data_IF_293196827319
#
_entry.id   IF_293196827319
#
_cell.length_a   1.000
_cell.length_b   1.000
_cell.length_c   1.000
_cell.angle_alpha   90.00
_cell.angle_beta   90.00
_cell.angle_gamma   90.00
#
_symmetry.space_group_name_H-M   'P 1'
#
loop_
_entity.id
_entity.type
_entity.pdbx_description
1 polymer ?
#
# COMPACT_ATOMS: atom_id res chain seq x y z
N UNK A 1 -8.77 -0.22 -6.00
CA UNK A 1 -10.10 -0.85 -6.58
C UNK A 1 -10.66 0.94 -7.30
N UNK A 2 -10.59 0.84 -8.64
CA UNK A 2 -10.91 1.95 -9.25
C UNK A 2 -12.56 2.31 -8.80
N UNK A 3 -12.97 2.98 -8.36
CA UNK A 3 -14.28 3.61 -7.71
C UNK A 3 -14.48 4.52 -8.84
N UNK A 4 -15.35 4.32 -10.28
CA UNK A 4 -15.71 5.17 -11.07
C UNK A 4 -16.78 5.85 -10.44
N UNK A 5 -16.72 7.29 -10.20
CA UNK A 5 -17.88 8.18 -9.98
C UNK A 5 -18.86 8.32 -11.18
N UNK A 6 -19.98 7.34 -11.31
CA UNK A 6 -20.49 7.35 -12.59
C UNK A 6 -21.62 8.95 -11.88
N UNK A 7 -21.47 9.96 -12.37
CA UNK A 7 -22.42 11.26 -12.54
C UNK A 7 -23.77 10.84 -13.05
N UNK A 8 -24.95 10.86 -12.56
CA UNK A 8 -26.53 10.09 -13.44
C UNK A 8 -27.33 9.22 -12.86
N UNK A 9 -28.49 9.19 -13.51
CA UNK A 9 -29.15 7.67 -12.56
C UNK A 9 -28.70 7.22 -13.91
N UNK A 10 -28.41 5.65 -13.05
CA UNK A 10 -27.57 4.61 -14.06
C UNK A 10 -29.04 4.24 -14.39
N UNK A 11 -29.00 3.95 -15.45
CA UNK A 11 -30.33 3.47 -16.74
C UNK A 11 -30.03 1.74 -16.19
N UNK A 12 -29.01 1.22 -15.98
CA UNK A 12 -28.94 0.30 -15.89
C UNK A 12 -27.98 -0.75 -14.63
N UNK A 13 -29.10 -1.26 -13.44
CA UNK A 13 -28.33 -2.74 -13.03
C UNK A 13 -27.51 -3.51 -13.42
N UNK A 14 -26.43 -3.65 -12.71
CA UNK A 14 -25.28 -5.05 -13.25
C UNK A 14 -26.02 -6.05 -12.58
N UNK A 15 -25.74 -7.04 -13.34
CA UNK A 15 -26.46 -8.06 -13.13
C UNK A 15 -25.87 -9.10 -11.62
N UNK A 16 -24.77 -8.85 -12.11
CA UNK A 16 -23.72 -9.32 -10.85
C UNK A 16 -22.83 -8.75 -10.22
N UNK A 17 -22.68 -8.54 -8.87
CA UNK A 17 -21.50 -7.50 -8.22
C UNK A 17 -20.25 -8.55 -7.58
N UNK A 18 -19.13 -8.50 -8.06
CA UNK A 18 -17.81 -9.46 -7.27
C UNK A 18 -17.63 -8.78 -6.27
N UNK A 19 -17.40 -9.68 -4.78
CA UNK A 19 -17.17 -9.05 -3.66
C UNK A 19 -15.96 -9.78 -2.98
N UNK A 20 -15.10 -9.67 -2.03
CA UNK A 20 -14.28 -10.11 -1.52
C UNK A 20 -14.56 -10.19 -0.34
N UNK A 21 -15.78 -9.83 0.45
CA UNK A 21 -16.66 -10.25 1.67
C UNK A 21 -17.40 -9.96 1.51
N UNK A 22 -18.24 -10.98 2.50
CA UNK A 22 -19.95 -9.88 2.68
C UNK A 22 -19.57 -8.78 3.92
N UNK A 23 -18.47 -8.49 4.38
CA UNK A 23 -18.03 -7.08 4.81
C UNK A 23 -18.26 -5.94 4.23
N UNK A 24 -17.66 -6.12 2.66
CA UNK A 24 -17.60 -5.12 1.70
C UNK A 24 -18.67 -4.14 1.83
N UNK A 25 -19.65 -4.21 1.94
CA UNK A 25 -20.87 -3.29 2.09
C UNK A 25 -21.00 -2.44 3.74
N UNK A 26 -19.97 -3.07 4.24
CA UNK A 26 -20.53 -1.76 5.47
C UNK A 26 -19.09 -0.68 5.42
N UNK A 27 -18.36 -1.23 4.85
CA UNK A 27 -17.30 0.19 4.44
C UNK A 27 -17.89 0.80 3.07
N UNK A 28 -18.91 0.43 1.80
CA UNK A 28 -19.37 0.96 0.61
C UNK A 28 -20.66 0.91 0.60
N UNK A 29 -21.46 1.32 2.01
CA UNK A 29 -23.10 1.13 2.06
C UNK A 29 -23.95 1.65 0.59
N UNK A 30 -23.07 2.98 -0.06
CA UNK A 30 -24.08 3.30 -0.61
C UNK A 30 -23.29 3.29 -2.62
N UNK A 31 -22.64 2.28 -2.61
CA UNK A 31 -21.75 2.30 -3.85
C UNK A 31 -22.37 1.28 -5.01
N UNK A 32 -22.88 -0.06 -4.43
CA UNK A 32 -22.83 -1.34 -4.63
C UNK A 32 -24.19 -1.84 -4.58
N UNK A 33 -24.89 -1.63 -3.70
CA UNK A 33 -26.25 -1.92 -3.35
C UNK A 33 -27.05 -1.52 -4.83
N UNK A 34 -26.40 0.09 -5.17
CA UNK A 34 -27.43 0.19 -6.75
C UNK A 34 -27.23 -0.23 -7.68
N UNK A 35 -26.31 -1.31 -7.81
CA UNK A 35 -25.40 -1.45 -9.45
C UNK A 35 -25.70 -3.08 -9.11
N UNK A 36 -25.70 -4.02 -8.50
CA UNK A 36 -25.92 -5.20 -8.62
C UNK A 36 -27.26 -6.03 -7.58
N UNK A 37 -27.97 -7.37 -8.74
CA UNK A 37 -29.21 -7.94 -8.41
C UNK A 37 -28.51 -9.12 -7.14
N UNK A 38 -27.10 -9.62 -7.70
CA UNK A 38 -26.83 -10.69 -7.01
C UNK A 38 -25.10 -10.44 -6.86
N UNK A 39 -24.26 -10.80 -5.60
CA UNK A 39 -23.37 -10.66 -5.13
C UNK A 39 -22.81 -12.25 -5.12
N UNK A 40 -21.44 -12.56 -5.67
CA UNK A 40 -20.74 -13.36 -5.83
C UNK A 40 -19.09 -13.40 -5.32
N UNK A 41 -18.66 -14.14 -3.80
CA UNK A 41 -17.86 -13.99 -3.33
C UNK A 41 -16.61 -14.40 -4.40
N UNK A 42 -15.56 -13.36 -4.42
CA UNK A 42 -14.51 -13.97 -4.99
C UNK A 42 -13.18 -13.60 -3.95
N UNK A 43 -11.86 -14.22 -4.43
CA UNK A 43 -11.23 -13.38 -3.62
C UNK A 43 -10.53 -12.56 -4.39
N UNK A 44 -9.37 -12.21 -3.54
CA UNK A 44 -8.54 -10.88 -4.69
C UNK A 44 -7.47 -11.15 -5.24
N UNK A 45 -6.82 -10.57 -6.21
CA UNK A 45 -5.78 -10.69 -6.99
C UNK A 45 -4.62 -10.98 -6.11
N UNK A 46 -4.30 -10.19 -4.61
CA UNK A 46 -3.32 -10.96 -3.59
C UNK A 46 -3.26 -11.58 -3.04
N UNK A 47 -4.54 -12.60 -3.35
CA UNK A 47 -4.70 -13.94 -2.75
C UNK A 47 -4.20 -15.13 -3.84
N UNK A 48 -4.30 -14.77 -5.16
CA UNK A 48 -3.94 -15.14 -6.99
C UNK A 48 -2.33 -15.00 -6.40
N UNK A 49 -1.68 -13.87 -5.77
CA UNK A 49 -0.32 -13.62 -6.24
C UNK A 49 -0.02 -14.28 -4.92
N UNK A 50 -0.57 -14.71 -3.99
CA UNK A 50 0.16 -15.30 -2.61
C UNK A 50 0.06 -16.88 -2.62
N UNK A 51 -1.00 -17.65 -3.97
CA UNK A 51 -0.73 -18.56 -3.31
C UNK A 51 -0.11 -19.38 -5.23
N UNK A 52 0.27 -18.32 -5.93
CA UNK A 52 1.00 -18.75 -6.98
C UNK A 52 2.37 -18.11 -7.22
N UNK A 53 3.00 -17.65 -5.20
CA UNK A 53 4.13 -17.33 -5.72
C UNK A 53 5.47 -18.44 -5.42
N UNK A 54 5.52 -18.43 -6.49
CA UNK A 54 6.74 -20.08 -7.06
C UNK A 54 8.08 -19.00 -7.05
N UNK A 55 8.13 -17.84 -6.94
CA UNK A 55 9.26 -17.03 -7.43
C UNK A 55 10.28 -17.38 -6.55
N UNK A 56 11.74 -17.69 -6.93
CA UNK A 56 12.54 -17.75 -6.37
C UNK A 56 13.22 -16.58 -5.26
N UNK A 57 13.51 -16.52 -4.09
CA UNK A 57 14.48 -15.55 -3.34
C UNK A 57 15.63 -14.66 -3.83
N UNK A 58 15.34 -13.76 -3.74
CA UNK A 58 15.71 -12.85 -4.51
C UNK A 58 17.22 -12.37 -4.16
N UNK A 59 16.75 -12.44 -2.21
CA UNK A 59 18.40 -11.96 -1.43
C UNK A 59 18.22 -13.36 -0.83
N UNK A 60 19.46 -13.63 -0.19
CA UNK A 60 19.40 -14.96 0.58
C UNK A 60 20.09 -14.37 2.07
N UNK A 61 20.34 -12.97 2.25
CA UNK A 61 20.35 -12.55 3.91
C UNK A 61 19.07 -12.14 3.72
N UNK A 62 19.03 -11.92 5.29
CA UNK A 62 17.82 -11.20 6.05
C UNK A 62 17.62 -9.42 5.86
N UNK A 63 16.39 -9.39 5.51
CA UNK A 63 16.56 -7.61 4.71
C UNK A 63 14.93 -7.35 5.62
N UNK A 64 14.90 -6.39 5.49
CA UNK A 64 13.06 -5.57 6.00
C UNK A 64 13.08 -5.26 4.99
N UNK A 65 11.67 -4.78 3.88
CA UNK A 65 11.31 -4.40 2.91
C UNK A 65 10.26 -3.23 2.79
N UNK A 66 10.71 -2.14 2.92
CA UNK A 66 9.95 -0.82 2.25
C UNK A 66 8.91 -1.10 1.42
N UNK A 67 7.50 -0.96 1.33
CA UNK A 67 6.84 -0.62 0.62
C UNK A 67 6.39 0.76 -0.13
N UNK A 68 7.30 0.93 -0.80
CA UNK A 68 7.45 2.28 -1.47
C UNK A 68 5.84 2.42 -2.16
N UNK A 69 5.10 4.21 -2.25
CA UNK A 69 3.42 4.17 -2.63
C UNK A 69 3.68 5.50 -3.68
N UNK A 70 5.45 5.68 -4.00
CA UNK A 70 5.28 6.81 -5.32
C UNK A 70 5.12 7.90 -4.62
N UNK A 71 5.02 8.41 -3.52
CA UNK A 71 4.47 9.51 -2.79
C UNK A 71 5.27 10.78 -3.76
N UNK A 72 6.88 10.62 -3.56
CA UNK A 72 7.26 11.69 -4.46
C UNK A 72 6.87 11.80 -6.10
N UNK A 73 6.33 11.03 -6.44
CA UNK A 73 6.53 10.12 -7.69
C UNK A 73 4.93 10.64 -8.31
N UNK A 74 4.53 11.02 -7.27
CA UNK A 74 2.67 11.37 -7.80
C UNK A 74 2.07 12.17 -8.81
N UNK A 75 3.05 12.53 -9.69
CA UNK A 75 2.48 12.90 -11.09
C UNK A 75 1.12 12.31 -11.54
N UNK A 76 0.59 11.22 -11.50
CA UNK A 76 -0.58 10.47 -11.99
C UNK A 76 -1.50 11.19 -10.64
N UNK A 77 -1.38 11.32 -9.07
CA UNK A 77 -2.43 12.24 -8.29
C UNK A 77 -2.72 13.50 -9.13
N UNK A 78 -1.37 13.96 -9.85
CA UNK A 78 -1.40 15.31 -9.90
C UNK A 78 -2.31 15.84 -11.49
N UNK A 79 -2.64 14.24 -12.34
CA UNK A 79 -3.29 15.13 -13.42
C UNK A 79 -5.18 15.49 -13.40
N UNK A 80 -4.83 15.88 -12.14
CA UNK A 80 -6.24 17.11 -11.53
C UNK A 80 -5.59 18.48 -11.69
N UNK A 81 -5.74 19.23 -12.27
CA UNK A 81 -5.39 20.27 -12.08
C UNK A 81 -5.61 20.89 -10.67
N UNK A 82 -5.83 20.76 -9.44
CA UNK A 82 -6.44 20.86 -8.23
C UNK A 82 -5.76 19.82 -7.56
N UNK A 83 -5.41 18.91 -7.40
CA UNK A 83 -4.30 18.06 -7.16
C UNK A 83 -2.69 18.81 -6.54
N UNK A 84 -3.21 19.10 -5.12
CA UNK A 84 -2.43 19.32 -3.86
C UNK A 84 -0.78 18.28 -4.35
N UNK A 85 0.30 18.45 -4.38
CA UNK A 85 1.37 17.50 -3.72
C UNK A 85 0.98 17.50 -2.11
N UNK A 86 0.84 15.70 -2.05
CA UNK A 86 0.34 15.05 -1.08
C UNK A 86 1.78 15.58 0.89
N UNK A 87 2.60 15.59 0.06
CA UNK A 87 4.22 15.59 0.72
C UNK A 87 5.18 16.39 0.24
N UNK A 88 5.71 17.11 1.06
CA UNK A 88 6.97 17.60 1.07
C UNK A 88 8.25 16.67 -0.01
N UNK A 89 8.54 16.87 -0.94
CA UNK A 89 9.61 15.20 -1.17
C UNK A 89 10.84 15.35 -0.54
N UNK A 90 11.27 16.54 -0.57
CA UNK A 90 12.54 16.47 0.42
C UNK A 90 12.69 16.00 1.53
N UNK A 91 12.14 16.70 2.28
CA UNK A 91 11.58 16.64 3.18
C UNK A 91 11.21 14.73 3.99
N UNK A 92 10.03 14.62 3.47
CA UNK A 92 9.65 12.96 3.20
C UNK A 92 10.92 12.34 2.96
N UNK A 93 11.24 12.40 1.98
CA UNK A 93 13.01 11.52 2.10
C UNK A 93 13.95 11.56 2.87
N UNK A 94 14.18 12.93 3.43
CA UNK A 94 14.93 12.78 4.66
C UNK A 94 14.72 12.15 5.77
N UNK A 95 12.96 12.29 6.20
CA UNK A 95 12.56 11.47 7.34
C UNK A 95 12.58 9.84 7.02
N UNK A 96 12.43 9.66 5.77
CA UNK A 96 12.88 7.55 5.57
C UNK A 96 13.72 7.81 5.27
N UNK A 97 14.98 8.21 5.02
CA UNK A 97 16.16 7.82 4.99
C UNK A 97 16.93 7.81 6.55
N UNK A 98 16.09 8.55 7.54
CA UNK A 98 16.82 8.89 8.51
C UNK A 98 16.06 7.47 9.57
N UNK A 99 15.51 7.03 8.85
CA UNK A 99 14.29 5.91 9.48
C UNK A 99 14.89 4.69 8.80
N UNK A 100 15.56 4.73 7.87
CA UNK A 100 15.92 3.57 7.28
C UNK A 100 17.22 3.36 8.28
N UNK A 101 18.19 4.52 8.07
CA UNK A 101 19.19 4.31 8.82
C UNK A 101 18.70 3.82 10.04
N UNK A 102 17.97 4.00 11.23
CA UNK A 102 17.82 3.42 12.15
C UNK A 102 17.41 2.06 12.34
N UNK A 103 16.93 1.61 10.97
CA UNK A 103 16.31 0.40 10.76
C UNK A 103 18.01 -0.38 10.73
N UNK A 104 18.81 0.07 10.22
CA UNK A 104 20.31 0.10 9.47
C UNK A 104 21.18 -0.83 10.84
N UNK A 105 20.85 0.37 11.61
CA UNK A 105 21.39 0.11 13.21
C UNK A 105 21.46 -1.02 13.77
N UNK A 106 19.74 -1.55 13.89
CA UNK A 106 19.62 -2.65 14.38
C UNK A 106 19.80 -3.76 13.74
N UNK A 107 21.00 -4.04 12.44
CA UNK A 107 21.38 -4.99 11.98
C UNK A 107 20.45 -5.18 10.74
N UNK A 108 19.80 -4.48 10.23
CA UNK A 108 18.78 -4.97 9.00
C UNK A 108 19.50 -4.45 7.87
N UNK A 109 18.93 -5.19 6.61
CA UNK A 109 19.01 -4.63 5.24
C UNK A 109 17.99 -3.89 4.75
N UNK A 110 17.67 -2.75 4.20
CA UNK A 110 16.44 -2.41 3.97
C UNK A 110 16.62 -2.78 2.04
N UNK A 111 15.04 -2.91 1.50
CA UNK A 111 15.16 -3.08 -0.02
C UNK A 111 13.75 -2.14 0.10
N UNK A 112 13.77 -1.85 -1.20
CA UNK A 112 12.66 -1.24 -1.61
C UNK A 112 11.89 -2.02 -2.51
N UNK A 113 10.63 -1.90 -2.31
CA UNK A 113 9.77 -2.62 -3.06
C UNK A 113 8.79 -0.95 -3.89
N UNK A 114 9.34 -0.85 -4.92
CA UNK A 114 8.97 0.09 -5.95
C UNK A 114 7.70 0.22 -6.73
N UNK A 115 7.17 1.40 -5.66
CA UNK A 115 6.00 1.48 -7.10
C UNK A 115 6.07 1.25 -8.43
N UNK A 116 4.98 0.32 -8.86
CA UNK A 116 5.18 0.29 -10.53
C UNK A 116 5.20 1.33 -11.00
N UNK A 117 4.28 2.73 -10.77
CA UNK A 117 4.40 3.78 -11.55
C UNK A 117 5.17 4.69 -11.00
N UNK A 118 6.18 4.45 -10.32
CA UNK A 118 7.42 5.09 -9.99
C UNK A 118 8.54 4.72 -10.81
N UNK A 119 9.50 5.97 -11.30
CA UNK A 119 10.83 5.74 -11.96
C UNK A 119 11.88 6.81 -11.31
N UNK A 120 12.69 5.82 -10.26
CA UNK A 120 13.09 6.56 -9.56
C UNK A 120 15.38 6.42 -10.14
N UNK A 121 15.76 7.38 -9.96
CA UNK A 121 17.38 7.36 -10.69
C UNK A 121 17.45 6.79 -9.36
N UNK A 122 19.29 6.23 -9.94
CA UNK A 122 19.78 5.13 -9.22
C UNK A 122 20.49 6.04 -8.01
N UNK A 123 20.46 5.78 -6.83
CA UNK A 123 20.83 5.90 -5.28
C UNK A 123 19.77 7.01 -5.15
N UNK A 124 18.81 6.81 -5.35
CA UNK A 124 17.46 8.07 -4.70
C UNK A 124 17.51 7.45 -3.36
N UNK A 125 16.91 6.08 -3.09
CA UNK A 125 16.91 5.66 -1.55
C UNK A 125 18.69 5.50 -0.89
N UNK A 126 19.62 6.35 -1.61
CA UNK A 126 21.08 5.96 -1.31
C UNK A 126 21.34 4.52 -1.99
N UNK A 127 22.64 3.84 -1.08
CA UNK A 127 22.97 2.16 -2.17
C UNK A 127 21.74 1.39 -2.18
N UNK A 128 20.38 1.71 -1.52
CA UNK A 128 19.17 0.61 -1.26
C UNK A 128 18.84 -0.04 -2.12
N UNK A 129 18.69 -1.58 -2.66
CA UNK A 129 18.20 -1.88 -3.87
C UNK A 129 16.89 -1.85 -4.08
N UNK A 130 16.59 -1.30 -5.23
CA UNK A 130 15.08 -0.94 -5.29
C UNK A 130 14.49 -1.70 -6.37
N UNK A 131 13.21 -2.39 -6.08
CA UNK A 131 12.86 -3.90 -7.25
C UNK A 131 11.61 -3.47 -7.37
N UNK A 132 11.35 -4.09 -8.92
CA UNK A 132 10.17 -3.35 -9.19
C UNK A 132 9.20 -4.66 -9.59
N UNK A 133 7.95 -4.78 -9.31
CA UNK A 133 7.57 -6.22 -9.67
C UNK A 133 7.41 -7.49 -8.95
N UNK A 134 8.14 -7.07 -8.05
CA UNK A 134 8.16 -8.88 -7.25
C UNK A 134 7.49 -8.20 -5.40
N UNK A 135 6.73 -7.13 -5.56
CA UNK A 135 6.30 -7.02 -4.16
C UNK A 135 6.11 -8.32 -3.29
N UNK A 136 5.35 -9.51 -3.94
CA UNK A 136 4.71 -9.95 -3.00
C UNK A 136 6.03 -11.16 -2.89
N UNK A 137 6.75 -10.96 -3.47
CA UNK A 137 8.11 -12.35 -3.40
C UNK A 137 9.08 -11.43 -2.26
N UNK A 138 9.17 -10.29 -1.96
CA UNK A 138 10.03 -9.24 -1.24
C UNK A 138 9.18 -9.66 0.05
N UNK A 139 7.20 -9.44 0.15
CA UNK A 139 7.01 -9.49 1.61
C UNK A 139 6.98 -10.92 1.99
N UNK A 140 7.24 -11.35 1.43
CA UNK A 140 7.09 -13.07 1.52
C UNK A 140 8.63 -13.16 2.27
N UNK A 141 9.59 -13.12 1.96
CA UNK A 141 11.14 -13.52 2.39
C UNK A 141 11.49 -12.43 3.37
N UNK A 142 10.95 -11.12 3.41
CA UNK A 142 11.30 -10.09 4.27
C UNK A 142 11.09 -10.69 5.81
N UNK A 143 12.04 -9.79 6.45
CA UNK A 143 12.01 -10.20 8.03
C UNK A 143 10.52 -9.65 8.77
N UNK A 144 10.36 -8.10 8.50
CA UNK A 144 9.54 -7.60 8.41
C UNK A 144 9.42 -6.46 7.19
N UNK A 145 7.71 -5.52 7.36
CA UNK A 145 7.40 -5.05 6.42
C UNK A 145 7.52 -3.06 6.77
N UNK A 146 8.08 -2.44 6.38
CA UNK A 146 7.68 -1.32 6.33
C UNK A 146 6.75 -0.43 5.44
N UNK A 147 5.61 -0.17 5.90
CA UNK A 147 4.84 1.04 4.90
C UNK A 147 3.88 2.22 5.41
N UNK A 148 3.13 2.63 4.43
CA UNK A 148 2.29 3.68 4.93
C UNK A 148 0.94 3.27 4.81
N UNK A 149 0.29 3.24 3.74
CA UNK A 149 -1.54 2.82 3.51
C UNK A 149 -0.61 2.28 2.52
N UNK A 150 -1.49 1.20 2.40
CA UNK A 150 -1.36 0.09 0.41
C UNK A 150 -2.21 -0.77 0.88
N UNK A 151 -2.63 -1.09 -0.52
CA UNK A 151 -3.58 -2.79 -0.35
C UNK A 151 -2.85 -3.70 -0.49
N UNK A 152 -1.13 -3.61 -0.48
CA UNK A 152 -0.25 -4.82 0.16
C UNK A 152 -0.75 -5.23 1.05
N UNK A 153 -1.63 -4.58 2.15
CA UNK A 153 -1.54 -5.05 3.54
C UNK A 153 -2.57 -6.35 3.73
N UNK A 154 -3.01 -7.02 2.57
CA UNK A 154 -3.39 -8.41 2.39
C UNK A 154 -2.34 -9.10 2.17
N UNK A 155 -1.32 -9.11 1.50
CA UNK A 155 -0.44 -9.77 1.22
C UNK A 155 0.60 -10.28 2.54
N UNK A 156 0.86 -8.76 3.17
CA UNK A 156 1.73 -8.22 4.67
C UNK A 156 0.65 -9.80 5.41
N UNK A 157 -0.60 -9.67 5.61
CA UNK A 157 -1.71 -10.65 6.26
C UNK A 157 -1.51 -11.86 5.94
N UNK A 158 -1.64 -12.07 4.72
CA UNK A 158 -1.54 -13.77 3.86
C UNK A 158 -0.29 -14.06 4.65
N UNK A 159 0.71 -13.34 4.11
CA UNK A 159 2.26 -14.36 4.33
C UNK A 159 2.63 -14.24 6.01
N UNK A 160 1.56 -13.17 6.92
CA UNK A 160 1.54 -13.71 8.03
C UNK A 160 2.90 -12.80 8.65
N UNK A 161 3.55 -11.71 8.14
CA UNK A 161 4.52 -10.50 8.51
C UNK A 161 4.30 -9.99 9.65
N UNK A 162 5.04 -9.07 10.16
CA UNK A 162 5.36 -8.48 11.09
C UNK A 162 5.07 -7.34 10.19
N UNK A 163 4.88 -5.95 10.60
CA UNK A 163 4.72 -4.61 10.15
C UNK A 163 5.12 -3.90 11.04
N UNK A 164 5.55 -2.29 10.32
CA UNK A 164 5.56 -0.95 10.83
C UNK A 164 4.75 -0.12 9.71
N UNK A 165 3.80 0.44 10.54
CA UNK A 165 3.28 2.01 9.33
C UNK A 165 3.68 2.49 10.20
N UNK A 166 4.12 3.66 9.14
CA UNK A 166 5.12 4.41 9.11
C UNK A 166 4.00 5.82 8.89
N UNK A 167 3.41 6.95 9.77
CA UNK A 167 2.70 7.63 9.54
C UNK A 167 3.43 9.05 9.31
N UNK A 168 3.15 9.79 8.69
CA UNK A 168 3.17 11.21 8.02
C UNK A 168 2.65 12.63 8.60
N UNK A 169 2.94 13.55 8.92
CA UNK A 169 1.90 14.34 9.73
C UNK A 169 1.32 15.52 8.02
N UNK A 170 1.96 15.07 7.42
CA UNK A 170 1.23 15.83 5.72
C UNK A 170 0.07 14.82 5.36
N UNK A 171 0.21 13.58 5.14
CA UNK A 171 -0.28 12.47 4.87
C UNK A 171 -1.49 12.20 5.73
N UNK A 172 -1.01 12.59 6.99
CA UNK A 172 -2.44 12.47 7.99
C UNK A 172 -3.28 13.97 8.22
N UNK A 173 -3.12 14.91 7.22
CA UNK A 173 -4.06 15.72 6.98
C UNK A 173 -4.87 15.23 6.00
N UNK A 174 -5.06 14.82 5.07
CA UNK A 174 -5.91 13.78 4.71
C UNK A 174 -6.78 13.05 5.41
N UNK A 175 -7.90 12.77 5.23
CA UNK A 175 -9.23 12.44 5.45
C UNK A 175 -9.16 10.94 5.34
N UNK A 176 -9.26 10.99 3.98
CA UNK A 176 -9.24 9.36 3.54
C UNK A 176 -8.17 8.59 4.25
N UNK A 177 -6.83 9.02 3.93
CA UNK A 177 -5.11 8.40 4.28
C UNK A 177 -5.27 8.53 5.97
N UNK A 178 -6.08 9.08 6.63
CA UNK A 178 -5.81 8.90 8.05
C UNK A 178 -6.89 8.01 8.79
N UNK A 179 -8.16 7.89 7.79
CA UNK A 179 -9.36 7.08 8.05
C UNK A 179 -8.51 5.36 7.93
N UNK A 180 -7.72 5.29 6.80
CA UNK A 180 -6.81 4.25 6.36
C UNK A 180 -5.93 3.48 7.80
N UNK A 181 -5.21 4.59 8.06
CA UNK A 181 -4.26 4.31 9.12
C UNK A 181 -5.38 3.80 10.45
N UNK A 182 -6.48 4.58 10.54
CA UNK A 182 -7.32 4.39 12.34
C UNK A 182 -7.55 2.92 11.92
N UNK A 183 -8.24 2.37 10.64
CA UNK A 183 -8.19 1.23 10.26
C UNK A 183 -7.35 0.07 10.79
N UNK A 184 -6.22 0.40 9.91
CA UNK A 184 -5.35 -0.56 10.33
C UNK A 184 -5.14 -0.75 11.87
N UNK A 185 -4.49 0.41 12.61
CA UNK A 185 -4.34 -0.04 13.78
C UNK A 185 -5.34 -0.19 14.72
N UNK A 186 -6.99 0.07 14.56
CA UNK A 186 -7.83 -0.93 15.00
C UNK A 186 -8.31 -2.40 14.85
N UNK A 187 -7.98 -2.99 13.70
CA UNK A 187 -7.73 -4.32 13.08
C UNK A 187 -6.66 -5.18 13.65
N UNK A 188 -5.69 -4.47 13.56
CA UNK A 188 -4.35 -5.38 14.04
C UNK A 188 -3.71 -4.80 15.34
N UNK A 189 -4.89 -4.17 16.49
CA UNK A 189 -4.18 -3.70 17.46
C UNK A 189 -2.55 -2.95 17.53
N UNK A 190 -2.57 -2.46 16.86
CA UNK A 190 -1.19 -1.64 16.38
C UNK A 190 -1.33 -0.04 16.60
N UNK A 191 -0.50 0.71 16.75
CA UNK A 191 -0.22 1.91 16.32
C UNK A 191 1.12 2.28 14.97
N UNK A 192 0.98 3.49 14.67
CA UNK A 192 2.11 3.93 13.69
C UNK A 192 3.02 4.33 14.10
N UNK A 193 4.03 4.88 14.05
CA UNK A 193 4.93 5.85 14.01
C UNK A 193 5.02 6.81 13.28
N UNK A 194 6.07 8.23 13.84
CA UNK A 194 6.07 9.01 12.96
C UNK A 194 7.59 9.44 12.70
N UNK A 195 8.18 9.57 11.85
CA UNK A 195 9.39 9.36 11.59
C UNK A 195 9.76 10.65 12.20
N UNK A 196 9.47 11.78 12.02
CA UNK A 196 9.71 13.26 12.13
C UNK A 196 9.98 12.85 13.63
#
# INVERSE_FOLDING_TARGET
LCIFRFWGPLKYKAKYNFVTSNRAFQFFPNTLEYFSSRNILLHTLDYDSFIHNNDERIFSQPYVVFIDQGLINMKWVNNSPKAKQIVNPDRYLDAMLDLFLQVEKEGYKIVIAAHPKSKYKDNFFGERPIIYGKTATLIRDSEFVIFHFSTCLSMIALYKKQFLQVGYAELLQNSSIRRAYQSTCKYFGTNYIDPE
#
